data_IF_851701936281
#
_entry.id   IF_851701936281
#
_cell.length_a   1.000
_cell.length_b   1.000
_cell.length_c   1.000
_cell.angle_alpha   90.00
_cell.angle_beta   90.00
_cell.angle_gamma   90.00
#
_symmetry.space_group_name_H-M   'P 1'
#
loop_
_entity.id
_entity.type
_entity.pdbx_description
1 polymer ?
#
# COMPACT_ATOMS: atom_id res chain seq x y z
N UNK A 1 5.99 5.44 18.35
CA UNK A 1 5.86 4.00 17.70
C UNK A 1 6.31 4.15 15.97
N UNK A 2 7.70 3.71 15.84
CA UNK A 2 8.33 3.65 14.91
C UNK A 2 8.16 2.26 13.93
N UNK A 3 7.65 2.12 13.10
CA UNK A 3 7.07 0.75 12.46
C UNK A 3 8.50 0.33 11.45
N UNK A 4 9.73 -0.17 12.42
CA UNK A 4 10.44 -0.22 11.95
C UNK A 4 10.68 -2.04 10.22
N UNK A 5 9.84 -2.91 10.55
CA UNK A 5 10.20 -3.88 9.93
C UNK A 5 8.81 -3.47 8.12
N UNK A 6 9.98 -3.53 7.35
CA UNK A 6 9.47 -3.57 5.80
C UNK A 6 9.73 -4.74 4.89
N UNK A 7 8.74 -4.65 4.10
CA UNK A 7 8.54 -5.99 3.37
C UNK A 7 8.67 -5.52 1.67
N UNK A 8 9.35 -5.96 0.86
CA UNK A 8 9.49 -5.99 -0.33
C UNK A 8 8.41 -6.21 -1.11
N UNK A 9 7.74 -5.50 -1.94
CA UNK A 9 6.76 -5.94 -3.21
C UNK A 9 7.47 -6.47 -4.16
N UNK A 10 8.64 -6.81 -4.07
CA UNK A 10 8.78 -7.73 -5.59
C UNK A 10 9.31 -9.27 -5.41
N UNK A 11 9.94 -9.19 -3.95
CA UNK A 11 10.53 -10.86 -3.78
C UNK A 11 10.19 -11.13 -2.49
N UNK A 12 9.00 -10.23 -1.45
CA UNK A 12 8.43 -10.57 -0.51
C UNK A 12 9.23 -10.59 0.61
N UNK A 13 10.67 -10.86 0.52
CA UNK A 13 11.46 -10.42 2.09
C UNK A 13 11.39 -9.62 2.70
N UNK A 14 11.21 -9.72 3.94
CA UNK A 14 11.23 -8.93 4.86
C UNK A 14 12.69 -8.23 5.37
N UNK A 15 12.73 -6.48 5.77
CA UNK A 15 13.97 -6.06 5.85
C UNK A 15 13.72 -4.54 7.10
N UNK A 16 14.49 -4.14 7.53
CA UNK A 16 14.72 -3.01 8.25
C UNK A 16 15.13 -1.73 7.65
N UNK A 17 15.96 -1.91 6.14
CA UNK A 17 16.35 -1.16 5.15
C UNK A 17 14.76 -0.24 4.80
N UNK A 18 15.08 0.95 5.13
CA UNK A 18 13.77 1.97 4.27
C UNK A 18 13.91 2.51 3.03
N UNK A 19 15.15 2.11 2.36
CA UNK A 19 15.33 2.79 0.76
C UNK A 19 15.16 1.74 -0.15
N UNK A 20 15.47 0.61 0.02
CA UNK A 20 15.18 -0.29 -0.67
C UNK A 20 15.51 -1.84 0.05
N UNK A 21 15.04 -3.24 -0.82
CA UNK A 21 15.63 -4.51 -0.75
C UNK A 21 16.42 -4.90 -0.86
N UNK A 22 17.45 -5.45 0.08
CA UNK A 22 19.49 -5.89 -0.19
C UNK A 22 19.55 -7.14 -0.97
N UNK A 23 18.05 -7.75 -1.41
CA UNK A 23 18.48 -8.76 -2.12
C UNK A 23 18.07 -8.70 -4.00
N UNK A 24 17.15 -7.82 -3.92
CA UNK A 24 16.62 -7.56 -5.41
C UNK A 24 16.25 -6.44 -5.75
N UNK A 25 16.38 -5.26 -4.67
CA UNK A 25 16.99 -3.67 -4.82
C UNK A 25 14.94 -3.29 -5.10
N UNK A 26 14.58 -3.94 -5.08
CA UNK A 26 13.11 -3.75 -5.13
C UNK A 26 12.18 -2.85 -3.85
N UNK A 27 11.49 -2.02 -4.27
CA UNK A 27 10.27 -1.03 -3.47
C UNK A 27 10.18 -1.64 -2.32
N UNK A 28 10.38 -1.19 -0.72
CA UNK A 28 9.82 -1.82 0.01
C UNK A 28 8.24 -0.96 0.76
N UNK A 29 7.77 -1.73 1.01
CA UNK A 29 6.60 -1.08 2.03
C UNK A 29 6.48 -1.53 3.53
N UNK A 30 5.46 -0.91 4.12
CA UNK A 30 5.19 -1.12 5.42
C UNK A 30 4.21 -2.09 5.32
N UNK A 31 4.63 -3.25 6.41
CA UNK A 31 3.60 -4.65 5.86
C UNK A 31 2.58 -4.56 6.80
N UNK A 32 2.60 -3.93 8.15
CA UNK A 32 1.65 -3.58 8.97
C UNK A 32 0.41 -2.82 8.21
N UNK A 33 -1.07 -3.49 8.68
CA UNK A 33 -1.81 -2.62 8.40
C UNK A 33 -1.95 -1.34 8.79
N UNK A 34 -3.17 -0.22 8.33
CA UNK A 34 -3.23 0.57 9.13
C UNK A 34 -4.35 0.41 10.29
N UNK A 35 -4.49 1.48 11.10
CA UNK A 35 -5.50 1.22 12.02
C UNK A 35 -6.62 1.21 11.93
N UNK A 36 -7.10 -0.11 12.42
CA UNK A 36 -9.18 0.24 12.40
C UNK A 36 -9.56 1.28 13.61
N UNK A 37 -10.35 1.51 13.30
CA UNK A 37 -11.29 2.81 14.07
C UNK A 37 -12.81 2.38 13.60
N UNK A 38 -13.25 2.07 14.79
CA UNK A 38 -15.21 1.98 14.86
C UNK A 38 -16.02 2.90 14.33
N UNK A 39 -15.40 4.30 14.48
CA UNK A 39 -16.20 5.55 13.92
C UNK A 39 -15.61 5.74 12.81
N UNK A 40 -14.34 5.36 11.81
CA UNK A 40 -14.26 5.66 11.10
C UNK A 40 -14.84 6.44 10.23
N UNK A 41 -14.79 8.38 10.68
CA UNK A 41 -15.31 9.26 9.70
C UNK A 41 -14.74 9.36 8.32
N UNK A 42 -14.33 8.32 8.02
CA UNK A 42 -13.56 8.60 6.22
C UNK A 42 -14.00 7.70 5.38
N UNK A 43 -14.30 6.29 6.24
CA UNK A 43 -15.11 4.94 5.36
C UNK A 43 -15.86 5.80 3.79
N UNK A 44 -16.76 6.59 4.18
CA UNK A 44 -17.52 7.05 2.76
C UNK A 44 -16.41 7.43 1.68
N UNK A 45 -15.78 8.08 1.85
CA UNK A 45 -14.75 8.61 0.91
C UNK A 45 -13.47 7.72 0.59
N UNK A 46 -12.87 6.48 1.87
CA UNK A 46 -11.93 5.65 1.59
C UNK A 46 -13.01 5.02 -0.03
N UNK A 47 -14.12 4.78 0.56
CA UNK A 47 -15.06 3.70 -0.75
C UNK A 47 -15.02 4.69 -2.20
N UNK A 48 -15.30 5.88 -2.48
CA UNK A 48 -15.35 7.16 -2.79
C UNK A 48 -14.27 6.34 -3.87
N UNK A 49 -13.24 6.82 -3.70
CA UNK A 49 -11.95 7.20 -3.82
C UNK A 49 -11.43 5.25 -4.47
N UNK A 50 -11.88 4.51 -3.94
CA UNK A 50 -11.36 2.75 -4.57
C UNK A 50 -12.20 3.13 -6.03
N UNK A 51 -14.05 3.49 -5.85
CA UNK A 51 -14.84 3.13 -7.08
C UNK A 51 -13.64 4.11 -8.06
N UNK A 52 -13.82 5.24 -7.87
CA UNK A 52 -13.28 6.34 -9.24
C UNK A 52 -11.62 5.76 -9.36
N UNK A 53 -10.54 4.96 -8.56
CA UNK A 53 -10.21 4.55 -9.11
C UNK A 53 -10.29 3.24 -10.05
N UNK A 54 -11.18 2.23 -9.65
CA UNK A 54 -11.44 1.46 -10.75
C UNK A 54 -12.00 1.68 -11.77
N UNK A 55 -12.64 2.52 -11.84
CA UNK A 55 -13.67 3.15 -13.00
C UNK A 55 -12.39 3.88 -13.83
N UNK A 56 -11.28 4.64 -13.46
CA UNK A 56 -10.51 5.46 -14.07
C UNK A 56 -9.74 4.28 -14.98
N UNK A 57 -9.23 2.91 -14.44
CA UNK A 57 -8.23 1.84 -14.38
C UNK A 57 -9.53 1.22 -15.70
N UNK A 58 -10.44 1.13 -15.55
CA UNK A 58 -11.49 0.73 -16.90
C UNK A 58 -11.51 1.06 -17.96
N UNK A 59 -11.48 2.71 -17.64
CA UNK A 59 -11.49 3.87 -19.08
C UNK A 59 -9.99 3.73 -19.73
N UNK A 60 -8.91 3.71 -18.95
CA UNK A 60 -7.51 3.73 -19.28
C UNK A 60 -7.32 2.25 -19.66
N UNK A 61 -7.90 1.30 -20.23
CA UNK A 61 -7.56 0.22 -20.99
C UNK A 61 -8.36 0.13 -22.39
N UNK A 62 -8.61 1.45 -22.74
CA UNK A 62 -9.58 1.30 -24.37
C UNK A 62 -8.36 2.34 -24.85
N UNK A 63 -6.91 2.39 -24.90
CA UNK A 63 -6.21 3.42 -26.00
C UNK A 63 -4.80 2.22 -25.82
#
# INVERSE_FOLDING_TARGET
MVWLLRRCKKCDRYTLKQDACPVCGGPVKMPHPAKFSLDDRYRKYRLKMRRMAEETRAQGSGL
#
